data_IF_675869111761
#
_entry.id   IF_675869111761
#
_cell.length_a   1.000
_cell.length_b   1.000
_cell.length_c   1.000
_cell.angle_alpha   90.00
_cell.angle_beta   90.00
_cell.angle_gamma   90.00
#
_symmetry.space_group_name_H-M   'P 1'
#
loop_
_entity.id
_entity.type
_entity.pdbx_description
1 polymer ?
#
# COMPACT_ATOMS: atom_id res chain seq x y z
N UNK A 1 20.56 37.68 -14.79
CA UNK A 1 20.74 36.62 -14.61
C UNK A 1 21.97 35.81 -14.05
N UNK A 2 22.68 36.00 -13.24
CA UNK A 2 23.31 35.04 -12.31
C UNK A 2 22.71 34.87 -11.03
N UNK A 3 21.73 35.83 -10.40
CA UNK A 3 20.76 35.78 -9.54
C UNK A 3 19.75 33.95 -10.13
N UNK A 4 19.02 34.48 -11.28
CA UNK A 4 18.36 33.93 -11.93
C UNK A 4 18.81 31.89 -12.11
N UNK A 5 20.03 32.11 -12.46
CA UNK A 5 20.68 30.62 -12.70
C UNK A 5 20.54 29.96 -11.56
N UNK A 6 21.16 30.77 -10.31
CA UNK A 6 21.50 30.04 -9.37
C UNK A 6 20.16 29.50 -8.57
N UNK A 7 18.76 30.32 -8.45
CA UNK A 7 17.65 29.62 -8.01
C UNK A 7 17.14 28.43 -9.37
N UNK A 8 17.54 28.71 -10.40
CA UNK A 8 17.78 26.93 -11.38
C UNK A 8 18.15 26.37 -10.66
N UNK A 9 19.87 26.56 -10.45
CA UNK A 9 20.33 25.18 -9.86
C UNK A 9 20.38 24.50 -8.94
N UNK A 10 19.67 25.52 -7.78
CA UNK A 10 18.82 24.95 -6.57
C UNK A 10 17.48 24.20 -6.65
N UNK A 11 16.85 24.59 -7.62
CA UNK A 11 15.59 23.99 -7.69
C UNK A 11 15.71 22.34 -8.82
N UNK A 12 16.91 22.50 -9.42
CA UNK A 12 17.14 21.11 -10.12
C UNK A 12 17.73 20.23 -8.93
N UNK A 13 18.59 20.89 -8.10
CA UNK A 13 19.52 19.99 -7.32
C UNK A 13 18.38 19.40 -6.03
N UNK A 14 16.91 20.34 -5.69
CA UNK A 14 15.98 19.80 -4.95
C UNK A 14 15.12 18.81 -5.91
N UNK A 15 14.88 18.83 -6.89
CA UNK A 15 14.25 17.97 -7.67
C UNK A 15 14.74 16.50 -7.73
N UNK A 16 16.09 16.57 -7.79
CA UNK A 16 17.63 15.62 -7.86
C UNK A 16 17.18 14.60 -6.35
N UNK A 17 17.23 15.81 -5.22
CA UNK A 17 17.46 14.95 -3.84
C UNK A 17 16.06 14.28 -3.61
N UNK A 18 14.54 14.90 -4.30
CA UNK A 18 13.31 14.89 -4.13
C UNK A 18 13.58 13.36 -5.03
N UNK A 19 13.87 13.04 -6.27
CA UNK A 19 13.55 12.48 -7.25
C UNK A 19 14.36 10.79 -6.31
N UNK A 20 15.41 11.33 -5.93
CA UNK A 20 16.74 9.99 -5.36
C UNK A 20 15.61 9.25 -3.92
N UNK A 21 15.01 10.26 -2.92
CA UNK A 21 14.10 9.95 -2.53
C UNK A 21 12.90 8.95 -1.91
N UNK A 22 12.36 9.72 -3.15
CA UNK A 22 11.27 9.00 -3.73
C UNK A 22 11.77 7.28 -3.96
N UNK A 23 12.70 7.17 -4.96
CA UNK A 23 13.19 5.80 -5.55
C UNK A 23 13.73 5.06 -4.56
N UNK A 24 14.35 5.62 -3.37
CA UNK A 24 14.64 4.70 -2.28
C UNK A 24 13.34 4.22 -1.41
N UNK A 25 12.32 5.06 -1.61
CA UNK A 25 11.26 4.72 -0.84
C UNK A 25 10.78 3.71 -1.35
N UNK A 26 10.44 3.77 -2.80
CA UNK A 26 10.07 3.15 -3.67
C UNK A 26 10.30 1.31 -3.63
N UNK A 27 12.05 1.62 -3.41
CA UNK A 27 12.69 0.32 -3.57
C UNK A 27 12.17 -0.50 -2.18
N UNK A 28 12.06 0.46 -0.98
CA UNK A 28 11.69 -0.44 0.63
C UNK A 28 10.53 -1.07 0.08
N UNK A 29 9.81 -0.47 0.01
CA UNK A 29 8.27 -0.89 -0.23
C UNK A 29 7.98 -2.02 -1.51
N UNK A 30 8.66 -2.05 -1.79
CA UNK A 30 9.01 -3.03 -3.03
C UNK A 30 9.41 -4.64 -2.41
N UNK A 31 10.60 -4.15 -1.39
CA UNK A 31 11.66 -5.25 -0.62
C UNK A 31 10.44 -5.82 0.49
N UNK A 32 9.82 -4.92 0.99
CA UNK A 32 9.01 -5.59 2.01
C UNK A 32 7.81 -6.22 1.81
N UNK A 33 7.33 -5.55 0.56
CA UNK A 33 6.04 -6.58 -0.15
C UNK A 33 6.66 -7.96 -0.55
N UNK A 34 8.16 -8.20 -1.11
CA UNK A 34 8.01 -9.18 -1.59
C UNK A 34 8.50 -10.36 -0.29
N UNK A 35 9.00 -9.97 0.96
CA UNK A 35 9.05 -10.62 1.96
C UNK A 35 7.82 -11.23 2.28
N UNK A 36 7.07 -10.00 2.63
CA UNK A 36 5.76 -10.62 3.10
C UNK A 36 4.55 -11.46 2.29
N UNK A 37 5.33 -11.41 0.74
CA UNK A 37 4.58 -12.51 -0.02
C UNK A 37 5.04 -14.02 0.27
N UNK A 38 7.07 -13.53 -0.22
CA UNK A 38 6.95 -14.71 0.21
C UNK A 38 7.47 -16.08 1.65
N UNK A 39 6.54 -14.84 2.38
CA UNK A 39 6.36 -15.46 3.98
C UNK A 39 5.25 -16.26 4.04
N UNK A 40 3.98 -15.40 2.98
CA UNK A 40 2.95 -15.82 3.47
C UNK A 40 2.62 -17.10 1.98
N UNK A 41 3.31 -17.13 1.23
CA UNK A 41 3.36 -18.43 0.50
C UNK A 41 3.26 -19.37 1.64
N UNK A 42 4.03 -19.39 2.39
CA UNK A 42 4.72 -21.07 3.35
C UNK A 42 3.67 -20.77 4.77
N UNK A 43 3.30 -19.75 4.88
CA UNK A 43 2.63 -19.87 6.06
C UNK A 43 1.12 -20.46 5.96
N UNK A 44 0.22 -21.43 6.96
CA UNK A 44 -1.11 -22.22 6.79
C UNK A 44 -1.81 -20.69 7.14
N UNK A 45 -2.66 -20.67 5.48
CA UNK A 45 -3.71 -19.27 4.82
C UNK A 45 -4.98 -18.97 6.67
N UNK A 46 -4.64 -20.19 6.91
CA UNK A 46 -6.10 -20.17 8.46
C UNK A 46 -5.42 -19.53 9.51
N UNK A 47 -4.14 -19.70 9.64
CA UNK A 47 -3.05 -19.62 10.86
C UNK A 47 -3.18 -17.45 11.33
N UNK A 48 -3.33 -17.32 12.48
CA UNK A 48 -3.32 -15.78 13.39
C UNK A 48 -1.80 -15.27 12.57
N UNK A 49 -1.02 -16.13 12.38
CA UNK A 49 0.36 -15.64 11.48
C UNK A 49 -0.29 -14.97 10.48
N UNK A 50 -0.31 -15.85 9.10
CA UNK A 50 -1.21 -15.33 7.91
C UNK A 50 -2.55 -13.98 8.12
N UNK A 51 -3.13 -14.04 9.46
CA UNK A 51 -3.86 -12.60 9.10
C UNK A 51 -3.25 -11.57 9.79
N UNK A 52 -2.19 -11.55 10.68
CA UNK A 52 -1.15 -10.34 10.89
C UNK A 52 -0.68 -10.25 9.61
N UNK A 53 0.21 -11.08 8.87
CA UNK A 53 0.75 -10.83 7.82
C UNK A 53 0.12 -9.86 6.67
N UNK A 54 -1.01 -10.30 6.89
CA UNK A 54 -1.80 -9.65 5.37
C UNK A 54 -1.94 -8.37 6.18
N UNK A 55 -2.47 -8.01 7.39
CA UNK A 55 -2.69 -6.64 7.67
C UNK A 55 -1.28 -5.31 7.58
N UNK A 56 -0.16 -6.45 7.97
CA UNK A 56 1.15 -6.10 7.34
C UNK A 56 1.03 -5.99 5.83
N UNK A 57 0.89 -6.46 4.84
CA UNK A 57 0.31 -5.91 3.80
C UNK A 57 -0.52 -5.09 3.40
N UNK A 58 -1.42 -5.01 3.78
CA UNK A 58 -2.30 -3.71 3.52
C UNK A 58 -1.54 -2.60 4.11
N UNK A 59 -0.91 -2.56 4.88
CA UNK A 59 -0.41 -1.07 5.28
C UNK A 59 0.88 -0.67 4.54
N UNK A 60 1.77 -1.89 3.90
CA UNK A 60 2.67 -1.68 2.90
C UNK A 60 2.35 -1.25 1.41
N UNK A 61 0.48 -1.64 0.97
CA UNK A 61 0.10 -1.39 -0.06
C UNK A 61 -0.40 0.10 -0.24
N UNK A 62 -0.93 1.08 1.52
CA UNK A 62 -1.14 2.36 1.46
C UNK A 62 0.80 3.12 1.20
N UNK A 63 1.19 2.64 1.86
CA UNK A 63 2.50 3.56 2.10
C UNK A 63 3.08 3.38 0.34
N UNK A 64 2.43 2.39 -0.41
CA UNK A 64 2.92 2.15 -2.14
C UNK A 64 2.15 3.62 -2.85
N UNK A 65 0.96 3.55 -2.44
CA UNK A 65 -0.11 4.92 -2.64
C UNK A 65 0.83 6.16 -2.91
N UNK A 66 1.14 6.13 -1.03
CA UNK A 66 1.91 7.42 -0.90
C UNK A 66 3.04 8.01 -1.97
N UNK A 67 4.00 6.66 -2.07
CA UNK A 67 4.83 7.18 -3.24
C UNK A 67 4.79 7.02 -5.09
N UNK A 68 3.38 6.19 -5.08
CA UNK A 68 3.05 6.01 -6.68
C UNK A 68 1.50 6.07 -6.67
N UNK A 69 1.22 7.18 -6.70
CA UNK A 69 -0.73 7.33 -6.18
C UNK A 69 -1.30 6.96 -7.46
N UNK A 70 -0.92 6.87 -8.31
CA UNK A 70 -1.63 5.83 -9.91
C UNK A 70 -2.13 4.27 -9.64
N UNK A 71 -1.65 4.29 -8.29
CA UNK A 71 -1.58 2.43 -8.01
C UNK A 71 -3.04 2.60 -7.14
N UNK A 72 -3.66 3.87 -6.64
CA UNK A 72 -4.40 3.68 -5.67
C UNK A 72 -5.56 3.43 -6.30
N UNK A 73 -6.38 3.27 -7.40
CA UNK A 73 -7.42 2.09 -7.86
C UNK A 73 -6.81 0.76 -7.86
N UNK A 74 -6.03 0.23 -7.42
CA UNK A 74 -6.18 -1.10 -7.05
C UNK A 74 -6.10 -1.33 -6.00
N UNK A 75 -6.14 -0.54 -4.62
CA UNK A 75 -5.95 -0.76 -3.27
C UNK A 75 -7.82 -0.51 -3.24
N UNK A 76 -8.60 0.36 -3.84
CA UNK A 76 -9.73 0.68 -3.46
C UNK A 76 -10.74 -0.67 -4.08
N UNK A 77 -10.04 -1.06 -5.31
CA UNK A 77 -11.14 -2.15 -5.74
C UNK A 77 -10.78 -3.49 -4.66
N UNK A 78 -9.84 -3.84 -3.94
CA UNK A 78 -9.63 -4.69 -2.72
C UNK A 78 -10.50 -4.46 -1.41
N UNK A 79 -10.50 -3.38 -1.02
CA UNK A 79 -11.53 -2.92 0.22
C UNK A 79 -12.68 -2.35 -0.10
N UNK A 80 -13.19 -2.73 -1.69
CA UNK A 80 -14.91 -2.40 -1.82
C UNK A 80 -15.53 -4.26 -1.88
N UNK A 81 -14.15 -5.07 -2.06
CA UNK A 81 -14.71 -6.59 -2.10
C UNK A 81 -14.85 -6.41 -0.60
N UNK A 82 -13.93 -6.62 0.41
CA UNK A 82 -13.66 -7.19 1.12
C UNK A 82 -14.96 -6.14 2.11
N UNK A 83 -15.21 -5.19 1.84
CA UNK A 83 -16.92 -4.58 2.47
C UNK A 83 -18.06 -5.80 1.67
N UNK A 84 -18.10 -6.30 0.84
CA UNK A 84 -18.73 -6.69 0.30
C UNK A 84 -19.07 -8.04 0.79
N UNK A 85 -18.08 -8.33 1.18
CA UNK A 85 -18.30 -9.81 1.34
C UNK A 85 -18.51 -9.61 2.88
N UNK A 86 -18.38 -8.67 3.59
CA UNK A 86 -18.42 -8.29 5.12
C UNK A 86 -20.40 -8.24 5.03
N UNK A 87 -20.45 -7.66 4.56
CA UNK A 87 -22.14 -7.05 4.50
C UNK A 87 -22.72 -8.45 3.43
N UNK A 88 -22.35 -9.18 3.14
CA UNK A 88 -22.74 -10.87 2.76
C UNK A 88 -23.08 -11.74 3.88
N UNK A 89 -22.02 -11.44 4.74
CA UNK A 89 -22.25 -12.46 6.12
C UNK A 89 -22.92 -11.72 7.06
N UNK A 90 -22.98 -10.42 6.78
CA UNK A 90 -24.05 -10.29 8.25
C UNK A 90 -25.73 -9.97 7.70
N UNK A 91 -25.98 -10.32 6.29
CA UNK A 91 -27.07 -10.56 6.04
C UNK A 91 -27.70 -11.58 6.66
N UNK A 92 -27.43 -12.76 6.98
CA UNK A 92 -28.44 -13.90 7.34
C UNK A 92 -28.30 -13.85 9.16
N UNK A 93 -28.22 -12.73 9.59
CA UNK A 93 -28.36 -12.89 11.09
C UNK A 93 -30.08 -12.49 11.39
N UNK A 94 -30.53 -11.99 10.17
CA UNK A 94 -31.79 -11.77 10.46
C UNK A 94 -33.57 -12.60 10.42
N UNK A 95 -33.09 -13.47 11.70
CA UNK A 95 -34.10 -14.45 11.61
C UNK A 95 -35.24 -14.00 12.38
N UNK A 96 -36.17 -14.11 11.72
CA UNK A 96 -37.83 -13.84 12.59
C UNK A 96 -38.09 -14.61 13.66
N UNK A 97 -37.79 -13.98 14.82
CA UNK A 97 -38.60 -14.68 15.82
C UNK A 97 -40.41 -14.34 15.43
N UNK A 98 -40.68 -15.82 15.45
CA UNK A 98 -42.66 -15.66 15.47
C UNK A 98 -42.84 -15.41 16.90
#
# INVERSE_FOLDING_TARGET
>A
MREELSQKLHSLQERKRLMCSRSTKIREVELKRKIINDVLEIVPKSSAAAACLREIEFEINKQDITVRPWKKRKLMKSIDSTNKTINQILHPLSVPVY
#
